data_IF_279271134472
#
_entry.id   IF_279271134472
#
_cell.length_a   1.000
_cell.length_b   1.000
_cell.length_c   1.000
_cell.angle_alpha   90.00
_cell.angle_beta   90.00
_cell.angle_gamma   90.00
#
_symmetry.space_group_name_H-M   'P 1'
#
loop_
_entity.id
_entity.type
_entity.pdbx_description
1 polymer ?
#
# COMPACT_ATOMS: atom_id res chain seq x y z
N UNK A 1 -8.32 -3.37 6.74
CA UNK A 1 -8.14 -2.52 5.85
C UNK A 1 -7.37 -2.70 4.68
N UNK A 2 -7.96 -1.82 3.73
CA UNK A 2 -7.02 -1.60 2.11
C UNK A 2 -6.81 -0.49 1.97
N UNK A 3 -5.12 -0.30 1.60
CA UNK A 3 -4.76 0.80 1.27
C UNK A 3 -4.25 0.62 -0.50
N UNK A 4 -4.78 1.62 -1.10
CA UNK A 4 -4.56 1.97 -2.33
C UNK A 4 -4.25 3.12 -2.81
N UNK A 5 -3.67 2.79 -4.34
CA UNK A 5 -3.66 4.42 -4.72
C UNK A 5 -3.02 4.08 -6.31
N UNK A 6 -3.08 4.41 -7.33
CA UNK A 6 -2.98 4.83 -8.66
C UNK A 6 -1.54 5.61 -8.92
N UNK A 7 -1.08 5.35 -10.11
CA UNK A 7 0.45 5.70 -10.22
C UNK A 7 1.35 6.86 -9.31
N UNK A 8 1.62 7.24 -9.26
CA UNK A 8 2.82 7.96 -7.96
C UNK A 8 1.86 7.26 -6.59
N UNK A 9 0.71 7.22 -6.76
CA UNK A 9 0.06 6.80 -5.53
C UNK A 9 -0.20 5.42 -5.12
N UNK A 10 -0.03 4.17 -6.01
CA UNK A 10 0.33 2.96 -6.66
C UNK A 10 1.59 2.62 -5.84
N UNK A 11 2.79 3.35 -6.53
CA UNK A 11 4.29 3.32 -5.59
C UNK A 11 4.27 3.79 -4.29
N UNK A 12 3.09 5.26 -4.02
CA UNK A 12 3.29 5.66 -2.41
C UNK A 12 2.54 3.83 -1.60
N UNK A 13 1.42 3.39 -1.90
CA UNK A 13 1.20 2.38 -1.73
C UNK A 13 2.02 1.26 -1.35
N UNK A 14 2.80 1.15 -2.29
CA UNK A 14 3.79 -0.11 -2.06
C UNK A 14 4.62 -0.15 -1.10
N UNK A 15 5.42 1.06 -1.30
CA UNK A 15 6.57 1.94 -0.25
C UNK A 15 5.93 1.80 1.29
N UNK A 16 4.66 2.11 1.16
CA UNK A 16 4.20 2.43 2.83
C UNK A 16 3.35 1.53 3.20
N UNK A 17 2.75 0.21 2.67
CA UNK A 17 1.64 -1.03 2.40
C UNK A 17 2.03 -1.14 4.39
N UNK A 18 3.63 -1.49 5.03
CA UNK A 18 4.17 -1.72 6.52
C UNK A 18 3.54 -1.32 7.80
N UNK A 19 3.75 0.44 6.72
CA UNK A 19 3.63 1.63 7.91
C UNK A 19 2.27 1.70 8.68
N UNK A 20 1.55 1.54 7.21
CA UNK A 20 -0.07 1.42 7.42
C UNK A 20 -0.38 -0.04 8.16
N UNK A 21 0.19 -1.15 7.93
CA UNK A 21 -0.49 -2.25 8.94
C UNK A 21 0.17 -1.87 10.44
N UNK A 22 1.13 -1.23 10.42
CA UNK A 22 2.10 -0.75 12.13
C UNK A 22 0.90 -0.24 12.60
N UNK A 23 -0.02 0.57 11.88
CA UNK A 23 -0.74 1.77 12.69
C UNK A 23 -2.35 1.35 13.17
N UNK A 24 -2.51 -0.27 12.68
CA UNK A 24 -3.90 -0.91 12.81
C UNK A 24 -3.31 -2.08 13.82
N UNK A 25 -4.19 -2.67 14.53
CA UNK A 25 -4.35 -3.59 15.44
C UNK A 25 -3.51 -4.97 14.59
N UNK A 26 -3.35 -5.41 15.24
CA UNK A 26 -3.02 -6.77 15.32
C UNK A 26 -3.69 -7.60 14.64
N UNK A 27 -4.77 -8.02 15.06
CA UNK A 27 -5.85 -9.04 14.48
C UNK A 27 -6.32 -8.38 13.14
N UNK A 28 -5.72 -6.66 12.74
CA UNK A 28 -6.81 -6.41 11.61
C UNK A 28 -5.72 -7.14 10.23
N UNK A 29 -6.76 -7.44 9.26
CA UNK A 29 -5.88 -8.03 8.08
C UNK A 29 -5.62 -6.78 7.31
N UNK A 30 -4.50 -6.26 6.93
CA UNK A 30 -4.73 -5.65 5.75
C UNK A 30 -4.21 -5.90 4.46
N UNK A 31 -4.62 -5.24 3.74
CA UNK A 31 -4.08 -5.89 1.89
C UNK A 31 -3.88 -4.31 1.62
N UNK A 32 -2.70 -4.40 0.62
CA UNK A 32 -2.41 -2.78 0.00
C UNK A 32 -2.56 -3.22 -1.60
N UNK A 33 -3.23 -2.59 -2.63
CA UNK A 33 -3.06 -2.37 -3.81
C UNK A 33 -2.39 -1.01 -4.82
N UNK A 34 -1.07 -1.46 -5.50
CA UNK A 34 -0.53 -0.50 -6.41
C UNK A 34 -1.23 -1.03 -8.04
N UNK A 35 -2.29 0.57 -7.88
CA UNK A 35 -2.33 0.26 -9.35
C UNK A 35 -1.58 1.47 -9.99
N UNK A 36 -0.87 0.75 -11.41
CA UNK A 36 -0.05 1.64 -12.35
C UNK A 36 1.54 1.92 -11.75
N UNK A 37 1.53 1.36 -10.71
CA UNK A 37 2.96 1.89 -9.19
C UNK A 37 4.06 1.27 -9.66
N UNK A 38 4.71 0.47 -10.61
CA UNK A 38 5.62 -0.55 -10.80
C UNK A 38 5.76 0.17 -11.74
N UNK A 39 7.39 0.45 -12.04
CA UNK A 39 8.03 1.28 -12.54
C UNK A 39 9.30 0.91 -12.92
N UNK A 40 9.71 0.50 -14.26
CA UNK A 40 10.88 0.15 -14.81
C UNK A 40 11.90 1.26 -15.24
N UNK A 41 13.45 0.90 -15.16
CA UNK A 41 14.42 2.10 -15.03
C UNK A 41 14.90 0.94 -16.55
#
# INVERSE_FOLDING_TARGET
>A
ALLSGCSAGGLATFLHCDDFQSLLPKDATVKCLADGGFFLN
#
